data_IF_019903199338
#
_entry.id   IF_019903199338
#
_cell.length_a   1.000
_cell.length_b   1.000
_cell.length_c   1.000
_cell.angle_alpha   90.00
_cell.angle_beta   90.00
_cell.angle_gamma   90.00
#
_symmetry.space_group_name_H-M   'P 1'
#
loop_
_entity.id
_entity.type
_entity.pdbx_description
1 polymer ?
#
# COMPACT_ATOMS: atom_id res chain seq x y z
N UNK A 1 -4.81 -8.52 0.91
CA UNK A 1 -5.92 -7.60 -0.04
C UNK A 1 -5.93 -6.86 0.91
N UNK A 2 -6.73 -6.94 2.50
CA UNK A 2 -7.48 -6.21 3.09
C UNK A 2 -6.19 -6.32 4.16
N UNK A 3 -6.01 -4.68 4.53
CA UNK A 3 -5.34 -4.21 5.40
C UNK A 3 -6.35 -3.44 6.63
N UNK A 4 -6.29 -3.54 7.81
CA UNK A 4 -6.87 -2.87 9.24
C UNK A 4 -6.61 -1.69 9.02
N UNK A 5 -7.77 -0.67 9.04
CA UNK A 5 -7.43 0.77 9.63
C UNK A 5 -6.53 1.27 10.50
N UNK A 6 -5.81 2.04 10.11
CA UNK A 6 -5.03 2.52 11.09
C UNK A 6 -5.47 2.98 12.69
N UNK A 7 -5.06 2.84 13.70
CA UNK A 7 -5.77 3.48 14.46
C UNK A 7 -5.65 5.06 14.71
N UNK A 8 -5.63 5.86 15.58
CA UNK A 8 -5.13 7.10 15.96
C UNK A 8 -4.12 7.29 16.06
N UNK A 9 -3.55 6.16 17.68
CA UNK A 9 -2.37 5.83 18.42
C UNK A 9 -1.12 5.31 17.23
N UNK A 10 -1.66 4.52 16.41
CA UNK A 10 -0.02 4.08 15.14
C UNK A 10 0.30 4.90 14.50
N UNK A 11 -1.10 6.54 13.87
CA UNK A 11 -0.63 7.24 13.06
C UNK A 11 0.26 8.40 14.08
N UNK A 12 -0.22 8.08 15.48
CA UNK A 12 0.81 9.25 16.30
C UNK A 12 2.60 8.81 17.06
N UNK A 13 2.45 8.01 17.18
CA UNK A 13 3.47 6.90 17.10
C UNK A 13 4.23 7.03 15.79
N UNK A 14 3.81 7.15 14.55
CA UNK A 14 4.48 6.80 13.53
C UNK A 14 5.26 8.31 13.19
N UNK A 15 4.40 9.41 13.29
CA UNK A 15 4.69 10.75 13.29
C UNK A 15 5.83 11.23 14.48
N UNK A 16 5.39 10.92 15.40
CA UNK A 16 6.59 10.86 16.64
C UNK A 16 7.96 10.38 16.30
N UNK A 17 7.94 9.05 15.86
CA UNK A 17 9.01 8.36 15.55
C UNK A 17 9.70 9.01 14.83
N UNK A 18 8.69 9.32 13.57
CA UNK A 18 9.37 10.07 12.02
C UNK A 18 10.09 11.20 12.16
N UNK A 19 9.79 11.85 13.20
CA UNK A 19 10.29 13.28 13.47
C UNK A 19 11.87 13.55 13.97
N UNK A 20 11.39 12.32 15.12
CA UNK A 20 13.07 11.72 15.96
C UNK A 20 14.23 10.74 14.90
N UNK A 21 13.54 10.43 13.69
CA UNK A 21 14.60 10.20 13.28
C UNK A 21 15.47 10.64 12.39
N UNK A 22 16.43 9.92 11.71
CA UNK A 22 17.33 10.92 10.74
C UNK A 22 16.89 10.10 8.86
N UNK A 23 16.17 9.67 9.01
CA UNK A 23 16.07 8.89 7.59
C UNK A 23 14.38 10.19 7.58
N UNK A 24 15.27 10.32 5.93
CA UNK A 24 14.82 11.61 4.98
C UNK A 24 13.42 11.15 4.63
N UNK A 25 13.41 9.64 4.06
CA UNK A 25 12.43 9.30 3.25
C UNK A 25 11.96 8.24 3.32
N UNK A 26 10.29 8.22 3.49
CA UNK A 26 10.00 6.36 3.63
C UNK A 26 9.24 6.67 2.46
N UNK A 27 8.81 5.31 1.53
CA UNK A 27 8.70 4.46 0.58
C UNK A 27 7.27 3.80 1.03
N UNK A 28 6.24 3.29 0.62
CA UNK A 28 5.24 2.67 1.02
C UNK A 28 5.72 1.38 -0.46
N UNK A 29 6.03 0.44 -0.13
CA UNK A 29 5.73 -1.05 -0.89
C UNK A 29 4.57 -1.53 -0.96
N UNK A 30 3.51 -1.20 -1.90
CA UNK A 30 2.46 -2.00 -2.41
C UNK A 30 2.43 -3.58 -2.10
N UNK A 31 1.12 -4.02 -1.75
CA UNK A 31 1.17 -5.58 -1.75
C UNK A 31 2.11 -6.32 -2.81
N UNK A 32 2.57 -7.29 -3.11
CA UNK A 32 2.77 -8.48 -3.80
C UNK A 32 1.42 -9.44 -4.47
N UNK A 33 0.81 -9.04 -3.60
CA UNK A 33 -0.73 -9.57 -4.14
C UNK A 33 -1.60 -8.62 -5.06
N UNK A 34 -1.48 -7.40 -4.96
CA UNK A 34 -1.74 -6.33 -5.90
C UNK A 34 -1.39 -6.65 -7.50
N UNK A 35 -2.20 -6.97 -8.41
CA UNK A 35 -2.33 -7.48 -9.62
C UNK A 35 -3.04 -6.55 -10.26
N UNK A 36 -2.59 -5.33 -11.47
CA UNK A 36 -3.57 -4.59 -11.98
C UNK A 36 -3.48 -5.07 -13.45
N UNK A 37 -2.76 -5.71 -13.47
CA UNK A 37 -3.00 -6.59 -15.47
C UNK A 37 -3.13 -8.21 -14.81
N UNK A 38 -4.05 -8.05 -14.09
CA UNK A 38 -4.92 -9.73 -13.95
C UNK A 38 -5.98 -9.51 -14.41
N UNK A 39 -6.42 -10.92 -14.47
CA UNK A 39 -8.79 -10.61 -14.86
C UNK A 39 -9.09 -10.28 -13.70
N UNK A 40 -10.47 -10.12 -14.59
CA UNK A 40 -11.22 -8.71 -14.13
C UNK A 40 -11.39 -8.96 -12.62
N UNK A 41 -11.32 -10.46 -12.06
CA UNK A 41 -11.73 -10.38 -10.48
C UNK A 41 -10.78 -10.19 -9.58
N UNK A 42 -9.18 -10.24 -10.41
CA UNK A 42 -8.20 -10.49 -9.51
C UNK A 42 -7.93 -8.65 -9.61
N UNK A 43 -8.20 -7.55 -10.68
CA UNK A 43 -7.62 -6.35 -11.08
C UNK A 43 -9.22 -5.59 -9.96
N UNK A 44 -9.97 -6.38 -10.07
CA UNK A 44 -11.20 -5.40 -9.05
C UNK A 44 -10.65 -5.39 -7.37
N UNK A 45 -10.21 -6.93 -6.84
CA UNK A 45 -9.88 -6.50 -5.77
C UNK A 45 -8.46 -6.10 -5.29
N UNK A 46 -7.44 -5.50 -6.62
CA UNK A 46 -5.96 -4.99 -6.83
C UNK A 46 -6.28 -3.52 -6.67
N UNK A 47 -7.32 -2.79 -7.01
CA UNK A 47 -7.59 -1.99 -7.32
C UNK A 47 -8.62 -1.39 -5.56
N UNK A 48 -9.28 -2.22 -5.21
CA UNK A 48 -9.69 -1.98 -3.80
C UNK A 48 -8.01 -2.35 -2.82
N UNK A 49 -7.33 -2.85 -2.59
CA UNK A 49 -6.41 -2.68 -1.87
C UNK A 49 -5.33 -1.69 -2.21
N UNK A 50 -4.89 -1.70 -3.60
CA UNK A 50 -4.08 -0.32 -3.62
C UNK A 50 -4.94 1.08 -2.95
N UNK A 51 -6.30 1.47 -3.56
CA UNK A 51 -6.53 2.53 -2.74
C UNK A 51 -6.67 2.20 -1.01
N UNK A 52 -6.54 1.11 -0.74
CA UNK A 52 -6.52 1.13 0.62
C UNK A 52 -5.13 1.63 1.46
N UNK A 53 -4.22 1.30 0.25
CA UNK A 53 -2.77 1.31 0.36
C UNK A 53 -2.28 2.91 0.21
N UNK A 54 -2.70 3.32 -0.58
CA UNK A 54 -2.86 4.50 -0.52
C UNK A 54 -3.82 5.99 0.21
N UNK A 55 -4.47 5.26 0.84
CA UNK A 55 -5.08 6.35 2.00
C UNK A 55 -4.40 5.87 3.16
N UNK A 56 -3.69 4.69 3.49
CA UNK A 56 -3.17 4.45 4.92
C UNK A 56 -1.99 5.82 4.71
N UNK A 57 -0.94 5.43 3.23
CA UNK A 57 0.22 6.43 3.11
C UNK A 57 -0.52 7.91 3.28
N UNK A 58 -1.68 8.43 3.22
CA UNK A 58 -2.07 9.84 3.52
C UNK A 58 -2.47 10.05 4.68
N UNK A 59 -2.46 9.00 5.40
CA UNK A 59 -2.78 8.79 7.02
C UNK A 59 -1.02 9.28 7.40
N UNK A 60 -0.39 8.38 7.12
CA UNK A 60 1.49 8.61 7.71
C UNK A 60 2.14 9.28 6.70
N UNK A 61 1.53 10.60 5.73
CA UNK A 61 2.54 11.38 5.01
C UNK A 61 3.21 10.67 4.39
N UNK A 62 2.86 9.28 3.62
CA UNK A 62 4.28 8.74 2.89
C UNK A 62 3.37 9.00 1.67
N UNK A 63 4.89 9.82 1.03
CA UNK A 63 4.40 10.09 -0.69
C UNK A 63 4.71 9.98 -1.61
N UNK A 64 5.40 8.56 -1.54
CA UNK A 64 5.73 7.41 -2.41
C UNK A 64 5.24 6.42 -2.56
N UNK A 65 4.63 5.48 -3.34
CA UNK A 65 4.08 3.86 -2.96
C UNK A 65 4.72 3.38 -4.34
N UNK A 66 5.46 2.19 -4.40
CA UNK A 66 6.13 1.85 -5.04
C UNK A 66 5.41 0.15 -5.51
N UNK A 67 4.72 0.59 -7.18
CA UNK A 67 4.00 -0.78 -7.01
C UNK A 67 4.38 -1.98 -8.40
N UNK A 68 4.29 -2.71 -8.59
CA UNK A 68 4.15 -3.60 -9.58
C UNK A 68 3.34 -3.19 -10.33
N UNK A 69 3.51 -3.17 -11.64
CA UNK A 69 2.18 -3.25 -12.81
C UNK A 69 1.33 -4.26 -12.89
N UNK A 70 1.72 -5.53 -12.47
CA UNK A 70 0.88 -6.91 -12.42
C UNK A 70 1.45 -7.84 -13.63
N UNK A 71 0.86 -9.02 -13.98
CA UNK A 71 0.97 -9.74 -15.22
C UNK A 71 -0.43 -9.87 -15.47
N UNK A 72 0.07 -10.15 -17.10
CA UNK A 72 -1.53 -10.57 -17.76
C UNK A 72 -1.55 -11.53 -17.71
N UNK A 73 -1.00 -13.30 -17.37
CA UNK A 73 -0.90 -14.43 -17.49
C UNK A 73 -1.65 -15.04 -16.52
N UNK A 74 -3.19 -15.55 -17.12
CA UNK A 74 -3.29 -16.51 -15.64
C UNK A 74 -2.33 -17.70 -14.94
N UNK A 75 -2.27 -17.54 -13.82
CA UNK A 75 -1.71 -18.93 -13.14
C UNK A 75 -2.26 -19.98 -13.79
N UNK A 76 -1.44 -20.48 -14.97
CA UNK A 76 -1.81 -22.15 -15.34
C UNK A 76 -1.73 -22.53 -14.03
N UNK A 77 -2.86 -23.22 -13.53
CA UNK A 77 -2.46 -24.01 -12.35
C UNK A 77 -1.77 -25.73 -12.24
#
# INVERSE_FOLDING_TARGET
>A
WSNDPLSFREIEEFYRASKDSSVRKVVSHASYLINLGGNDHVRGKSEEALISELERCRHLSIDDVVLHPGFALESTG
#
